data_IF_663852082555
#
_entry.id   IF_663852082555
#
_cell.length_a   1.000
_cell.length_b   1.000
_cell.length_c   1.000
_cell.angle_alpha   90.00
_cell.angle_beta   90.00
_cell.angle_gamma   90.00
#
_symmetry.space_group_name_H-M   'P 1'
#
loop_
_entity.id
_entity.type
_entity.pdbx_description
1 polymer ?
#
# COMPACT_ATOMS: atom_id res chain seq x y z
N UNK A 1 -6.61 3.68 3.62
CA UNK A 1 -5.11 2.61 3.59
C UNK A 1 -5.81 1.79 4.72
N UNK A 2 -6.77 2.05 5.93
CA UNK A 2 -6.81 1.04 7.10
C UNK A 2 -8.24 -0.14 6.03
N UNK A 3 -9.24 0.48 5.59
CA UNK A 3 -9.87 -0.32 4.72
C UNK A 3 -9.46 -1.65 3.97
N UNK A 4 -8.01 -1.38 3.58
CA UNK A 4 -7.32 -1.90 2.62
C UNK A 4 -6.81 -2.81 3.40
N UNK A 5 -6.45 -2.70 4.80
CA UNK A 5 -5.74 -3.56 5.68
C UNK A 5 -7.28 -4.55 6.33
N UNK A 6 -7.91 -4.27 6.46
CA UNK A 6 -9.33 -4.60 7.23
C UNK A 6 -9.52 -6.17 5.89
N UNK A 7 -9.39 -5.19 4.75
CA UNK A 7 -10.06 -6.31 3.44
C UNK A 7 -8.63 -7.44 3.46
N UNK A 8 -7.45 -6.90 3.66
CA UNK A 8 -6.49 -8.46 3.70
C UNK A 8 -6.81 -9.06 4.85
N UNK A 9 -6.69 -8.37 6.15
CA UNK A 9 -7.09 -9.40 7.29
C UNK A 9 -8.05 -10.65 6.76
N UNK A 10 -9.72 -10.05 6.52
CA UNK A 10 -10.69 -10.63 5.54
C UNK A 10 -9.94 -11.90 5.05
N UNK A 11 -9.42 -11.54 4.14
CA UNK A 11 -9.30 -12.56 3.05
C UNK A 11 -7.91 -13.49 3.83
N UNK A 12 -7.12 -12.86 4.46
CA UNK A 12 -6.30 -13.95 5.53
C UNK A 12 -7.21 -14.91 6.55
N UNK A 13 -8.12 -14.68 6.97
CA UNK A 13 -8.99 -15.15 7.94
C UNK A 13 -10.37 -15.62 6.72
N UNK A 14 -10.07 -16.35 5.55
CA UNK A 14 -10.61 -17.16 4.80
C UNK A 14 -12.11 -16.70 4.19
N UNK A 15 -12.08 -15.15 4.43
CA UNK A 15 -13.90 -14.72 4.44
C UNK A 15 -13.45 -14.10 3.00
N UNK A 16 -14.59 -13.68 2.35
CA UNK A 16 -14.90 -13.31 0.72
C UNK A 16 -15.27 -11.58 1.16
N UNK A 17 -14.60 -10.86 0.28
CA UNK A 17 -14.76 -9.67 0.30
C UNK A 17 -15.36 -9.12 -1.23
N UNK A 18 -16.28 -8.85 -1.20
CA UNK A 18 -17.53 -8.15 -2.33
C UNK A 18 -18.09 -6.09 -2.80
N UNK A 19 -18.56 -6.22 -3.79
CA UNK A 19 -18.74 -4.83 -3.81
C UNK A 19 -19.97 -4.99 -4.48
N UNK A 20 -20.81 -4.17 -4.17
CA UNK A 20 -22.51 -4.45 -4.49
C UNK A 20 -22.15 -3.14 -5.29
N UNK A 21 -22.38 -3.03 -6.95
CA UNK A 21 -22.12 -1.92 -7.66
C UNK A 21 -23.83 -1.78 -7.66
N UNK A 22 -24.57 -2.02 -7.54
CA UNK A 22 -26.02 -1.49 -7.74
C UNK A 22 -26.35 -0.78 -6.10
N UNK A 23 -25.58 -0.25 -5.68
CA UNK A 23 -25.40 0.68 -3.96
C UNK A 23 -24.36 1.74 -4.35
N UNK A 24 -24.98 2.95 -4.85
CA UNK A 24 -24.24 4.10 -4.87
C UNK A 24 -24.47 5.12 -3.94
N UNK A 25 -23.13 5.16 -3.22
CA UNK A 25 -22.74 6.12 -2.12
C UNK A 25 -21.69 7.28 -2.11
N UNK A 26 -22.39 8.63 -1.86
CA UNK A 26 -21.60 9.92 -2.43
C UNK A 26 -20.88 9.91 -1.27
N UNK A 27 -19.52 10.25 -1.65
CA UNK A 27 -18.52 10.39 -0.58
C UNK A 27 -17.16 11.96 -0.85
N UNK A 28 -17.30 12.91 0.04
CA UNK A 28 -16.30 13.49 -0.33
C UNK A 28 -14.80 12.92 0.29
N UNK A 29 -13.93 12.79 -1.52
CA UNK A 29 -12.85 12.33 -0.97
C UNK A 29 -11.53 13.20 -0.58
N UNK A 30 -11.07 12.27 0.57
CA UNK A 30 -9.84 13.46 1.12
C UNK A 30 -10.47 14.49 2.11
N UNK A 31 -11.43 14.95 2.85
CA UNK A 31 -11.82 15.36 3.72
C UNK A 31 -11.05 15.93 4.94
N UNK A 32 -10.56 14.70 5.46
CA UNK A 32 -9.68 14.47 6.73
C UNK A 32 -8.20 15.61 6.56
N UNK A 33 -7.65 15.33 5.03
CA UNK A 33 -6.09 15.82 4.81
C UNK A 33 -5.82 16.24 3.54
N UNK A 34 -5.23 17.37 3.47
CA UNK A 34 -5.24 18.07 2.18
C UNK A 34 -3.98 17.06 1.30
N UNK A 35 -4.15 16.97 0.30
CA UNK A 35 -3.55 15.93 -0.88
C UNK A 35 -2.06 16.04 -1.02
N UNK A 36 -1.97 17.46 -0.99
CA UNK A 36 -0.45 17.95 -0.98
C UNK A 36 0.33 17.81 0.65
N UNK A 37 -0.58 17.33 1.99
CA UNK A 37 0.40 17.42 2.83
C UNK A 37 1.31 16.32 3.42
N UNK A 38 2.39 16.95 3.70
CA UNK A 38 3.86 15.89 4.07
C UNK A 38 3.02 15.10 5.44
N UNK A 39 2.06 15.01 6.11
CA UNK A 39 1.29 14.49 7.05
C UNK A 39 0.81 13.71 6.78
N UNK A 40 0.04 13.54 5.58
CA UNK A 40 -0.69 12.43 5.07
C UNK A 40 0.04 11.78 4.06
N UNK A 41 1.80 12.33 3.63
CA UNK A 41 2.69 11.50 2.69
C UNK A 41 3.27 10.70 3.99
N UNK A 42 3.73 11.05 5.36
CA UNK A 42 4.16 10.14 6.06
C UNK A 42 3.13 9.32 6.36
N UNK A 43 1.96 9.34 6.91
CA UNK A 43 0.99 8.37 7.08
C UNK A 43 0.90 7.24 5.85
N UNK A 44 0.80 7.57 4.96
CA UNK A 44 0.44 6.67 3.97
C UNK A 44 1.63 5.59 3.97
N UNK A 45 3.02 6.52 4.28
CA UNK A 45 4.20 5.22 3.97
C UNK A 45 4.88 4.53 5.48
N UNK A 46 4.22 5.12 6.06
CA UNK A 46 4.08 4.38 7.81
C UNK A 46 2.87 3.60 8.00
N UNK A 47 1.70 4.05 7.93
CA UNK A 47 1.09 2.81 7.53
C UNK A 47 1.07 1.77 6.26
N UNK A 48 1.59 1.92 5.38
CA UNK A 48 1.42 1.19 4.16
C UNK A 48 2.63 0.11 4.91
N UNK A 49 3.46 0.31 5.14
CA UNK A 49 4.87 -0.72 5.51
C UNK A 49 3.97 -1.67 6.70
N UNK A 50 3.43 -1.11 7.80
CA UNK A 50 2.66 -1.51 8.63
C UNK A 50 1.65 -2.47 7.95
N UNK A 51 0.51 -2.26 7.15
CA UNK A 51 -0.19 -2.78 6.47
C UNK A 51 1.08 -3.94 5.23
N UNK A 52 1.76 -4.16 5.32
CA UNK A 52 2.86 -5.01 4.47
C UNK A 52 2.78 -6.32 5.50
N UNK A 53 3.60 -5.51 6.94
CA UNK A 53 4.26 -6.33 7.78
C UNK A 53 3.29 -7.37 8.52
N UNK A 54 2.18 -6.52 8.58
CA UNK A 54 0.78 -7.32 9.33
C UNK A 54 0.23 -8.65 8.42
N UNK A 55 0.62 -8.14 6.96
CA UNK A 55 -0.46 -8.98 6.45
C UNK A 55 -0.49 -10.54 5.20
N UNK A 56 1.26 -9.13 4.87
CA UNK A 56 1.89 -10.12 3.45
C UNK A 56 2.43 -11.78 4.17
N UNK A 57 2.64 -12.66 3.19
CA UNK A 57 2.90 -13.99 3.50
C UNK A 57 4.26 -14.14 4.34
N UNK A 58 4.78 -14.50 5.36
CA UNK A 58 5.83 -14.83 6.08
C UNK A 58 7.06 -14.95 5.43
N UNK A 59 7.37 -15.78 4.38
CA UNK A 59 8.76 -16.39 3.64
C UNK A 59 8.62 -14.90 2.74
N UNK A 60 7.93 -14.41 1.96
CA UNK A 60 8.02 -13.57 0.78
C UNK A 60 8.46 -12.03 1.59
N UNK A 61 8.37 -11.81 3.09
CA UNK A 61 7.91 -10.39 3.86
C UNK A 61 9.40 -9.76 3.27
N UNK A 62 10.03 -10.62 3.85
CA UNK A 62 11.94 -9.83 3.50
C UNK A 62 12.22 -9.10 2.49
N UNK A 63 11.62 -10.16 1.22
CA UNK A 63 11.80 -9.59 -0.17
C UNK A 63 11.12 -8.58 -0.19
N UNK A 64 9.78 -8.63 -0.23
CA UNK A 64 8.90 -7.46 -0.52
C UNK A 64 9.58 -5.96 0.48
N UNK A 65 9.83 -6.12 1.20
CA UNK A 65 9.72 -5.08 2.29
C UNK A 65 11.35 -4.45 1.37
N UNK A 66 12.32 -5.45 2.05
CA UNK A 66 13.26 -4.88 0.36
C UNK A 66 13.09 -3.76 -0.70
N UNK A 67 12.67 -4.50 -1.64
CA UNK A 67 11.81 -4.11 -3.14
C UNK A 67 11.64 -2.66 -2.05
N UNK A 68 10.40 -2.65 -1.35
CA UNK A 68 9.64 -1.34 -1.00
C UNK A 68 10.58 -0.63 -0.69
N UNK A 69 11.80 -0.73 0.36
CA UNK A 69 12.80 0.01 0.17
C UNK A 69 13.28 1.04 -0.89
N UNK A 70 13.82 0.54 -2.21
CA UNK A 70 14.32 1.00 -2.85
C UNK A 70 12.86 2.42 -3.78
N UNK A 71 12.18 1.72 -3.85
CA UNK A 71 10.78 2.08 -4.03
C UNK A 71 10.41 3.42 -3.26
N UNK A 72 10.66 3.34 -1.93
CA UNK A 72 10.30 4.55 -0.86
C UNK A 72 11.85 5.23 -1.38
N UNK A 73 12.76 5.19 -1.75
CA UNK A 73 13.90 5.97 -2.06
C UNK A 73 13.63 6.78 -3.55
N UNK A 74 13.19 5.97 -4.39
CA UNK A 74 12.94 6.45 -5.78
C UNK A 74 11.83 7.54 -5.26
N UNK A 75 10.75 7.53 -4.51
CA UNK A 75 9.92 8.52 -4.62
C UNK A 75 10.31 9.59 -3.49
N UNK A 76 11.41 9.33 -2.40
CA UNK A 76 12.00 10.87 -2.04
C UNK A 76 12.82 11.29 -2.99
N UNK A 77 13.87 10.83 -3.66
CA UNK A 77 14.21 11.82 -4.67
C UNK A 77 13.31 12.52 -5.73
N UNK A 78 11.97 11.58 -6.21
CA UNK A 78 10.95 12.61 -6.87
C UNK A 78 10.86 13.62 -6.13
N UNK A 79 10.22 13.53 -5.08
CA UNK A 79 9.74 14.57 -3.78
C UNK A 79 10.81 15.69 -3.50
N UNK A 80 12.15 15.35 -3.67
CA UNK A 80 13.20 16.16 -3.54
C UNK A 80 13.16 17.29 -5.06
N UNK A 81 13.21 16.31 -6.47
CA UNK A 81 13.23 17.02 -7.64
C UNK A 81 11.89 17.90 -7.82
N UNK A 82 11.08 17.82 -7.39
CA UNK A 82 9.71 18.70 -7.46
C UNK A 82 9.62 19.44 -6.22
N UNK A 83 10.98 19.98 -5.77
CA UNK A 83 11.11 20.96 -4.37
C UNK A 83 9.99 20.46 -3.23
N UNK A 84 9.22 19.42 -2.97
CA UNK A 84 8.37 19.03 -1.92
C UNK A 84 9.76 18.60 -0.92
N UNK A 85 10.35 19.12 -0.74
CA UNK A 85 10.97 18.49 0.85
C UNK A 85 10.49 18.58 1.66
N UNK A 86 9.12 18.51 2.16
CA UNK A 86 8.32 18.25 3.20
C UNK A 86 8.16 16.48 3.09
N UNK A 87 7.35 16.76 1.73
CA UNK A 87 7.36 15.50 1.37
C UNK A 87 8.47 14.09 1.86
N UNK A 88 9.40 14.51 1.42
CA UNK A 88 10.88 13.60 1.00
C UNK A 88 10.65 13.56 2.95
N UNK A 89 11.00 14.37 3.31
CA UNK A 89 11.53 14.15 5.37
C UNK A 89 10.32 13.25 5.74
N UNK A 90 8.54 13.61 4.98
CA UNK A 90 7.65 12.47 5.76
C UNK A 90 7.94 11.08 5.14
N UNK A 91 8.50 10.73 4.08
CA UNK A 91 9.01 9.35 3.55
C UNK A 91 10.38 8.98 4.73
N UNK A 92 11.15 9.49 4.90
CA UNK A 92 12.27 8.85 5.81
C UNK A 92 11.58 9.00 7.50
N UNK A 93 10.90 9.87 7.78
CA UNK A 93 9.84 10.06 9.47
C UNK A 93 9.15 8.88 9.21
N UNK A 94 8.40 8.34 8.07
CA UNK A 94 7.40 7.11 7.90
C UNK A 94 8.18 5.59 8.21
N UNK A 95 9.15 5.32 7.24
CA UNK A 95 10.47 4.43 7.58
C UNK A 95 10.61 4.33 8.86
N UNK A 96 11.05 5.42 9.47
CA UNK A 96 11.58 5.15 11.25
C UNK A 96 10.73 5.07 12.20
N UNK A 97 9.41 5.76 12.02
CA UNK A 97 8.59 5.36 12.82
C UNK A 97 8.07 3.86 12.69
N UNK A 98 8.37 3.03 11.56
CA UNK A 98 7.55 2.04 10.93
C UNK A 98 8.52 1.09 11.76
N UNK A 99 9.85 1.32 11.89
CA UNK A 99 11.08 0.82 12.51
C UNK A 99 10.46 0.67 14.15
N UNK A 100 9.95 1.58 14.68
CA UNK A 100 9.86 1.45 16.10
C UNK A 100 8.36 0.87 16.24
N UNK A 101 7.35 1.04 15.62
CA UNK A 101 6.02 0.73 15.98
C UNK A 101 5.74 -1.17 15.29
N UNK A 102 6.73 -1.77 14.43
CA UNK A 102 6.47 -2.90 14.19
C UNK A 102 6.72 -4.13 15.10
N UNK A 103 7.21 -3.51 16.21
CA UNK A 103 7.57 -4.37 17.40
C UNK A 103 6.15 -4.93 18.16
N UNK A 104 5.64 -3.56 18.05
CA UNK A 104 3.81 -3.85 18.80
C UNK A 104 2.62 -4.46 17.58
N UNK A 105 3.25 -5.10 16.81
CA UNK A 105 2.06 -5.98 16.11
C UNK A 105 2.82 -7.56 15.30
N UNK A 106 1.85 -8.04 15.41
CA UNK A 106 2.78 -9.67 15.00
C UNK A 106 2.40 -9.83 13.38
N UNK A 107 3.44 -10.57 13.24
CA UNK A 107 3.27 -11.08 11.10
C UNK A 107 1.84 -11.71 11.17
N UNK A 108 1.28 -11.66 9.42
CA UNK A 108 0.64 -12.74 9.30
C UNK A 108 1.23 -14.27 9.39
N UNK A 109 0.11 -15.15 10.15
CA UNK A 109 0.37 -16.48 10.02
C UNK A 109 0.33 -16.85 8.51
N UNK A 110 -0.15 -16.70 7.64
CA UNK A 110 -0.45 -16.84 6.09
C UNK A 110 1.06 -17.47 5.00
N UNK A 111 0.59 -18.23 4.62
CA UNK A 111 1.83 -18.87 4.02
C UNK A 111 1.83 -18.15 2.47
N UNK A 112 0.90 -18.42 2.11
CA UNK A 112 0.34 -18.12 0.77
C UNK A 112 -0.29 -16.55 0.60
N UNK A 113 -0.83 -16.21 -0.77
CA UNK A 113 -1.31 -15.23 -1.12
C UNK A 113 -2.86 -15.66 -1.19
N UNK A 114 -3.79 -14.95 -0.93
CA UNK A 114 -5.26 -15.24 -1.39
C UNK A 114 -5.35 -15.36 -2.96
N UNK A 115 -6.46 -16.65 -3.34
CA UNK A 115 -6.32 -16.08 -4.99
C UNK A 115 -6.93 -14.68 -5.68
N UNK A 116 -7.22 -13.92 -5.09
CA UNK A 116 -7.79 -12.55 -5.46
C UNK A 116 -6.53 -11.85 -5.33
N UNK A 117 -5.58 -12.22 -4.91
CA UNK A 117 -4.60 -11.25 -5.37
C UNK A 117 -3.88 -11.61 -6.46
N UNK A 118 -3.64 -10.45 -7.52
CA UNK A 118 -3.08 -9.87 -8.49
C UNK A 118 -1.45 -10.28 -8.63
N UNK A 119 -1.10 -11.52 -9.13
CA UNK A 119 0.38 -11.89 -9.49
C UNK A 119 1.18 -10.79 -10.40
N UNK A 120 0.54 -10.03 -10.99
CA UNK A 120 1.09 -9.24 -12.10
C UNK A 120 1.96 -8.32 -11.35
N UNK A 121 2.70 -7.58 -12.09
CA UNK A 121 2.94 -5.81 -11.60
C UNK A 121 2.11 -4.32 -12.29
N UNK A 122 1.37 -4.22 -11.31
CA UNK A 122 0.44 -2.90 -11.67
C UNK A 122 1.48 -1.75 -12.18
N UNK A 123 2.03 -1.67 -11.60
CA UNK A 123 2.96 -0.39 -12.27
C UNK A 123 3.16 -0.67 -13.34
N UNK A 124 3.59 -1.58 -13.79
CA UNK A 124 4.09 -1.96 -15.55
C UNK A 124 3.06 -2.00 -16.24
N UNK A 125 1.94 -2.32 -15.54
CA UNK A 125 0.54 -2.71 -16.73
C UNK A 125 -0.23 -1.06 -16.72
N UNK A 126 0.32 -0.69 -15.88
CA UNK A 126 -0.21 1.00 -15.79
C UNK A 126 0.75 2.05 -16.61
N UNK A 127 1.71 1.88 -15.83
CA UNK A 127 2.63 2.88 -16.69
C UNK A 127 3.74 2.46 -18.38
N UNK A 128 3.36 1.48 -18.65
CA UNK A 128 4.21 0.97 -19.41
C UNK A 128 3.30 0.30 -20.66
N UNK A 129 2.03 -0.53 -20.14
CA UNK A 129 1.23 -0.90 -21.14
C UNK A 129 0.23 -0.14 -21.42
N UNK A 130 -0.35 0.81 -20.63
CA UNK A 130 -1.13 1.95 -20.49
C UNK A 130 -2.49 1.34 -19.91
N UNK A 131 -2.76 0.53 -19.68
CA UNK A 131 -3.83 -0.02 -18.61
C UNK A 131 -4.57 0.73 -17.97
N UNK A 132 -5.59 1.05 -18.17
CA UNK A 132 -6.56 2.35 -17.40
C UNK A 132 -7.76 1.36 -16.27
N UNK A 133 -8.42 0.58 -16.97
CA UNK A 133 -9.51 -0.07 -16.70
C UNK A 133 -8.79 -1.49 -16.06
N UNK A 134 -9.59 -2.07 -14.74
CA UNK A 134 -9.18 -2.98 -13.98
C UNK A 134 -9.13 -4.74 -15.62
N UNK A 135 -10.62 -3.75 -16.27
CA UNK A 135 -10.70 -5.08 -17.03
C UNK A 135 -10.11 -5.53 -18.56
N UNK A 136 -8.50 -4.21 -18.04
CA UNK A 136 -7.53 -4.07 -19.17
C UNK A 136 -6.15 -5.04 -19.17
N UNK A 137 -6.43 -5.73 -17.45
CA UNK A 137 -5.80 -6.59 -17.01
C UNK A 137 -5.90 -7.85 -17.22
N UNK A 138 -4.62 -8.34 -17.94
CA UNK A 138 -4.61 -10.07 -18.31
C UNK A 138 -5.01 -10.76 -16.70
N UNK A 139 -6.38 -11.47 -16.15
CA UNK A 139 -6.54 -12.28 -15.53
C UNK A 139 -5.49 -13.55 -15.19
N UNK A 140 -4.57 -13.84 -14.57
CA UNK A 140 -3.89 -15.01 -14.54
C UNK A 140 -4.75 -16.19 -13.76
#
# INVERSE_FOLDING_TARGET
>A
MEEIDLCWRLWNAGRKVAVVPRSEVWHVGGGSLPRSSAHKTYLNFRNNLLLIYKNYPVQNLRKVLRRRFFLDMVAAAIFTLQFHIGDAFAVFRGRRHFRRMKKDFSKSETTCFPATVYNGNILKEYHLKKHRLYSDIPRG
#
